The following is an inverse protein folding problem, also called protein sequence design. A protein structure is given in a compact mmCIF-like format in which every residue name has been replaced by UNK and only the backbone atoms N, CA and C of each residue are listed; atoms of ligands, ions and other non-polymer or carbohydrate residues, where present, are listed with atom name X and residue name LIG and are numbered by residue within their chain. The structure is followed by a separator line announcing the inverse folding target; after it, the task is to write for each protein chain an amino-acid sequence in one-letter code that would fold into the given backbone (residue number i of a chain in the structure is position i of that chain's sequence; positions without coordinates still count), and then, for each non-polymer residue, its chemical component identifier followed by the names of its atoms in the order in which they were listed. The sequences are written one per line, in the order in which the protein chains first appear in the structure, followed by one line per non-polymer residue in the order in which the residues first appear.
data_IF_334016847280
#
_entry.id   IF_334016847280
#
_cell.length_a   1.000
_cell.length_b   1.000
_cell.length_c   1.000
_cell.angle_alpha   90.00
_cell.angle_beta   90.00
_cell.angle_gamma   90.00
#
_symmetry.space_group_name_H-M   'P 1'
#
loop_
_entity.id
_entity.type
_entity.pdbx_description
1 polymer ?
#
# COMPACT_ATOMS: atom_id res chain seq x y z
N UNK A 1 -8.53 -23.28 -25.88
CA UNK A 1 -9.56 -22.49 -25.42
C UNK A 1 -8.63 -22.41 -23.92
N UNK A 2 -8.80 -20.95 -23.53
CA UNK A 2 -8.41 -20.65 -22.19
C UNK A 2 -9.08 -20.80 -21.50
N UNK A 3 -8.90 -21.14 -20.31
CA UNK A 3 -9.78 -21.79 -18.97
C UNK A 3 -9.88 -21.09 -17.87
N UNK A 4 -9.38 -19.75 -17.89
CA UNK A 4 -9.78 -18.72 -16.26
C UNK A 4 -8.72 -17.30 -16.88
N UNK A 5 -8.79 -16.79 -15.50
CA UNK A 5 -7.83 -15.60 -15.29
C UNK A 5 -8.11 -15.37 -14.30
N UNK A 6 -6.93 -14.94 -13.22
CA UNK A 6 -7.10 -14.67 -12.14
C UNK A 6 -6.17 -13.34 -12.31
N UNK A 7 -7.52 -12.55 -11.07
CA UNK A 7 -6.76 -10.89 -11.75
C UNK A 7 -6.55 -10.63 -9.97
N UNK A 8 -5.59 -9.96 -9.74
CA UNK A 8 -4.92 -9.07 -8.70
C UNK A 8 -5.79 -7.37 -8.47
N UNK A 9 -6.15 -7.19 -7.34
CA UNK A 9 -7.29 -6.03 -7.32
C UNK A 9 -6.35 -5.15 -7.22
N UNK A 10 -5.19 -4.23 -6.63
CA UNK A 10 -4.61 -3.01 -6.58
C UNK A 10 -3.86 -2.77 -8.21
N UNK A 11 -4.82 -1.37 -8.52
CA UNK A 11 -3.85 -1.44 -10.36
C UNK A 11 -4.58 -2.44 -11.02
N UNK A 12 -5.36 -3.10 -10.77
CA UNK A 12 -6.12 -3.87 -11.75
C UNK A 12 -7.56 -3.66 -11.85
N UNK A 13 -8.06 -3.69 -10.74
CA UNK A 13 -9.65 -4.11 -10.70
C UNK A 13 -10.37 -2.49 -10.19
N UNK A 14 -8.80 -2.39 -9.28
CA UNK A 14 -9.37 -0.78 -8.69
C UNK A 14 -7.97 -0.64 -8.29
N UNK A 15 -8.06 1.09 -7.80
CA UNK A 15 -6.69 1.99 -7.12
C UNK A 15 -6.81 2.10 -6.01
N UNK A 16 -5.97 0.75 -5.01
CA UNK A 16 -6.21 1.20 -3.72
C UNK A 16 -5.02 1.86 -2.89
N UNK A 17 -3.94 1.62 -3.74
CA UNK A 17 -2.51 2.42 -3.35
C UNK A 17 -2.84 3.89 -2.36
N UNK A 18 -3.46 4.73 -3.02
CA UNK A 18 -3.93 5.91 -2.62
C UNK A 18 -4.56 5.98 -1.23
N UNK A 19 -5.53 4.72 -0.81
CA UNK A 19 -6.25 4.80 0.49
C UNK A 19 -5.20 4.13 1.38
N UNK A 20 -4.33 3.24 0.89
CA UNK A 20 -3.58 2.47 1.59
C UNK A 20 -2.31 3.75 2.35
N UNK A 21 -1.80 4.80 1.38
CA UNK A 21 -0.99 5.76 1.87
C UNK A 21 -1.58 6.63 2.56
N UNK A 22 -2.86 7.13 2.89
CA UNK A 22 -3.57 8.30 3.47
C UNK A 22 -4.11 7.72 4.91
N UNK A 23 -4.31 5.96 5.05
CA UNK A 23 -4.33 5.61 6.21
C UNK A 23 -3.17 5.23 6.97
N UNK A 24 -2.11 4.93 6.77
CA UNK A 24 -0.80 4.61 7.31
C UNK A 24 -0.30 6.32 7.30
N UNK A 25 -0.17 7.34 6.53
CA UNK A 25 -0.23 8.72 7.09
C UNK A 25 -0.97 9.28 8.09
N UNK A 26 -1.74 9.15 8.02
CA UNK A 26 -3.01 9.65 9.21
C UNK A 26 -2.55 8.24 11.18
N UNK A 27 -2.01 7.05 10.72
CA UNK A 27 -1.41 6.43 11.73
C UNK A 27 -0.13 6.86 12.45
N UNK A 28 0.92 7.04 11.14
CA UNK A 28 1.93 7.23 11.96
C UNK A 28 2.32 9.05 12.16
N UNK A 29 1.30 10.14 11.97
CA UNK A 29 1.46 10.94 12.03
C UNK A 29 0.38 10.95 13.69
N UNK A 30 0.35 10.33 14.52
CA UNK A 30 -0.55 9.91 16.02
C UNK A 30 0.88 10.37 16.69
N UNK A 31 2.03 9.05 15.86
CA UNK A 31 3.27 8.73 17.01
C UNK A 31 4.67 10.00 15.99
N UNK A 32 4.44 11.21 15.50
CA UNK A 32 4.86 12.11 15.31
C UNK A 32 5.85 11.95 14.11
N UNK A 33 5.47 10.92 13.50
CA UNK A 33 6.44 10.50 12.09
C UNK A 33 5.57 11.27 11.09
N UNK A 34 6.80 11.95 9.81
CA UNK A 34 5.97 12.86 9.04
C UNK A 34 6.16 11.45 7.50
N UNK A 35 5.17 10.67 7.09
CA UNK A 35 5.50 9.80 6.08
C UNK A 35 4.88 10.52 4.78
N UNK A 36 5.71 10.41 3.80
CA UNK A 36 5.34 11.33 2.78
C UNK A 36 5.24 10.28 1.45
N UNK A 37 4.91 10.90 0.20
CA UNK A 37 4.79 9.88 -0.74
C UNK A 37 6.00 8.98 -1.66
N UNK A 38 7.13 9.54 -1.25
CA UNK A 38 8.58 9.14 -1.49
C UNK A 38 8.80 7.42 -0.59
N UNK A 39 8.54 7.97 0.78
CA UNK A 39 8.00 6.55 1.73
C UNK A 39 7.35 5.71 1.35
N UNK A 40 6.16 5.85 0.74
CA UNK A 40 5.09 5.09 0.49
C UNK A 40 5.56 4.56 -1.11
N UNK A 41 6.25 5.06 -1.81
CA UNK A 41 6.86 4.33 -3.05
C UNK A 41 8.29 2.93 -2.36
N UNK A 42 8.70 3.17 -1.52
CA UNK A 42 9.60 2.29 -0.87
C UNK A 42 8.84 1.01 -0.54
N UNK A 43 7.59 1.23 0.03
CA UNK A 43 6.79 0.02 0.97
C UNK A 43 5.85 -0.52 0.13
N UNK A 44 5.46 0.15 -1.00
CA UNK A 44 4.29 -0.61 -2.23
C UNK A 44 4.45 -1.77 -2.10
N UNK A 45 2.87 -2.40 -2.15
CA UNK A 45 3.51 -4.22 -2.33
C UNK A 45 4.30 -4.93 -1.28
N UNK A 46 4.57 -4.46 -0.31
CA UNK A 46 4.69 -5.17 1.22
C UNK A 46 3.88 -5.51 1.95
N UNK A 47 3.96 -6.68 2.32
CA UNK A 47 2.81 -7.12 3.11
C UNK A 47 3.20 -6.34 4.32
N UNK A 48 2.09 -5.58 5.15
CA UNK A 48 1.66 -5.06 6.50
C UNK A 48 2.32 -4.99 7.26
N UNK A 49 3.47 -6.62 7.59
CA UNK A 49 4.09 -7.09 9.06
C UNK A 49 5.45 -6.68 8.23
N UNK A 50 5.91 -6.94 7.16
CA UNK A 50 7.13 -6.73 6.51
C UNK A 50 7.53 -5.22 6.19
N UNK A 51 6.24 -4.73 6.38
CA UNK A 51 6.05 -3.05 6.45
C UNK A 51 6.96 -2.16 7.42
N UNK A 52 6.66 -3.27 8.09
CA UNK A 52 6.68 -2.47 10.10
C UNK A 52 7.91 -3.17 10.32
N UNK A 53 8.84 -3.85 10.18
CA UNK A 53 9.93 -3.96 10.35
C UNK A 53 11.52 -3.22 9.72
N UNK A 54 10.66 -2.50 8.53
CA UNK A 54 11.64 -1.42 7.81
C UNK A 54 11.62 -0.17 8.75
#
# INVERSE_FOLDING_TARGET
MVKGFVFDLDGVITDTAVLHFKSWQEKVKELGINYIEEDNEKLRGIPRLETLKK
#
